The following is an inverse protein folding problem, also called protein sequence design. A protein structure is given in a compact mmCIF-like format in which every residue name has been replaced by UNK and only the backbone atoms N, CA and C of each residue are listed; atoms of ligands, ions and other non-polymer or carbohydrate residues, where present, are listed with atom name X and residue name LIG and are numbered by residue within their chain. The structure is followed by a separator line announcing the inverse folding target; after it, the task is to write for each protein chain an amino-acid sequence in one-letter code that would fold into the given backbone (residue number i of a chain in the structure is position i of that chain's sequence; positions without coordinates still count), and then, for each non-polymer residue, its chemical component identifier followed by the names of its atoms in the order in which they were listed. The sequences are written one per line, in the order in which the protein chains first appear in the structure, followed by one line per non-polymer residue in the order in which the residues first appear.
data_IF_766925992927
#
_entry.id   IF_766925992927
#
_cell.length_a   1.000
_cell.length_b   1.000
_cell.length_c   1.000
_cell.angle_alpha   90.00
_cell.angle_beta   90.00
_cell.angle_gamma   90.00
#
_symmetry.space_group_name_H-M   'P 1'
#
loop_
_entity.id
_entity.type
_entity.pdbx_description
1 polymer ?
#
# COMPACT_ATOMS: atom_id res chain seq x y z
N UNK A 1 -6.98 12.56 16.84
CA UNK A 1 -6.50 11.05 16.89
C UNK A 1 -7.38 9.97 18.01
N UNK A 2 -8.53 9.68 17.76
CA UNK A 2 -9.01 8.63 18.59
C UNK A 2 -8.29 7.39 18.29
N UNK A 3 -8.35 6.65 19.78
CA UNK A 3 -7.58 5.45 19.20
C UNK A 3 -6.10 4.95 18.48
N UNK A 4 -4.94 5.68 18.90
CA UNK A 4 -3.84 5.83 17.68
C UNK A 4 -3.53 4.27 17.76
N UNK A 5 -3.25 3.43 18.23
CA UNK A 5 -3.12 2.02 18.97
C UNK A 5 -3.89 0.89 18.06
N UNK A 6 -4.91 1.75 17.85
CA UNK A 6 -5.95 0.25 17.41
C UNK A 6 -5.93 1.01 15.70
N UNK A 7 -4.98 2.41 15.65
CA UNK A 7 -5.23 2.51 14.22
C UNK A 7 -4.02 2.31 13.44
N UNK A 8 -2.61 1.97 14.26
CA UNK A 8 -1.47 1.60 13.93
C UNK A 8 -1.62 -0.18 13.78
N UNK A 9 -2.50 -0.92 14.40
CA UNK A 9 -2.65 -1.76 14.43
C UNK A 9 -2.69 -2.38 13.07
N UNK A 10 -4.56 -1.98 12.74
CA UNK A 10 -4.79 -1.65 11.40
C UNK A 10 -4.03 -1.50 9.98
N UNK A 11 -3.74 -0.10 10.28
CA UNK A 11 -2.35 0.13 9.25
C UNK A 11 -1.32 -1.01 9.08
N UNK A 12 -0.78 -1.42 10.17
CA UNK A 12 0.22 -2.37 10.08
C UNK A 12 -0.05 -3.59 9.40
N UNK A 13 -0.86 -4.50 9.79
CA UNK A 13 -2.21 -5.41 9.37
C UNK A 13 -2.58 -5.30 7.84
N UNK A 14 -3.25 -4.30 7.35
CA UNK A 14 -3.39 -4.04 5.73
C UNK A 14 -2.27 -3.75 5.32
N UNK A 15 -0.80 -3.31 5.63
CA UNK A 15 0.50 -2.78 5.24
C UNK A 15 0.87 -4.47 4.53
N UNK A 16 0.61 -5.27 6.04
CA UNK A 16 1.50 -6.33 5.65
C UNK A 16 0.42 -7.36 4.53
N UNK A 17 -0.59 -7.13 4.65
CA UNK A 17 -1.40 -8.10 3.78
C UNK A 17 -1.56 -7.66 2.08
N UNK A 18 -1.69 -6.37 1.77
CA UNK A 18 -1.50 -5.44 0.77
C UNK A 18 0.09 -6.10 -0.53
N UNK A 19 0.95 -6.08 0.77
CA UNK A 19 2.30 -6.16 0.84
C UNK A 19 2.35 -7.46 0.08
N UNK A 20 1.93 -8.45 0.81
CA UNK A 20 2.12 -9.98 0.46
C UNK A 20 1.31 -10.13 -0.71
N UNK A 21 0.17 -9.28 -1.53
CA UNK A 21 -0.64 -9.84 -2.36
C UNK A 21 -0.07 -9.51 -3.38
N UNK A 22 0.86 -8.46 -3.42
CA UNK A 22 1.72 -7.63 -4.45
C UNK A 22 2.47 -8.64 -4.74
N UNK A 23 3.50 -9.42 -3.64
CA UNK A 23 4.74 -10.38 -3.61
C UNK A 23 3.78 -11.79 -4.47
N UNK A 24 2.61 -12.04 -3.91
CA UNK A 24 1.99 -13.65 -4.03
C UNK A 24 1.41 -13.34 -5.74
N UNK A 25 1.31 -12.13 -6.29
CA UNK A 25 0.89 -11.87 -7.43
C UNK A 25 1.97 -11.77 -8.56
N UNK A 26 3.16 -11.31 -8.47
CA UNK A 26 4.40 -11.49 -9.06
C UNK A 26 4.80 -12.62 -8.87
N UNK A 27 4.46 -13.64 -7.91
CA UNK A 27 5.30 -15.11 -7.72
C UNK A 27 4.18 -15.60 -8.80
N UNK A 28 2.84 -15.42 -8.77
CA UNK A 28 2.18 -16.48 -9.44
C UNK A 28 2.79 -15.90 -11.48
N UNK A 29 3.02 -14.77 -11.15
CA UNK A 29 3.04 -14.23 -13.07
C UNK A 29 4.33 -14.86 -13.16
N UNK A 30 5.76 -14.82 -12.58
CA UNK A 30 6.72 -15.61 -12.55
C UNK A 30 6.97 -17.32 -13.10
N UNK A 31 6.04 -18.14 -11.85
CA UNK A 31 5.62 -19.08 -11.70
C UNK A 31 4.59 -19.96 -12.63
N UNK A 32 3.45 -19.11 -12.48
CA UNK A 32 2.66 -20.15 -13.17
C UNK A 32 2.35 -19.16 -14.82
N UNK A 33 2.40 -18.23 -14.94
CA UNK A 33 2.18 -17.49 -15.65
C UNK A 33 3.63 -17.51 -16.95
N UNK A 34 4.84 -17.89 -16.38
CA UNK A 34 6.26 -18.39 -16.70
C UNK A 34 6.56 -16.87 -17.55
N UNK A 35 6.37 -15.65 -16.84
CA UNK A 35 6.92 -14.72 -17.52
C UNK A 35 7.98 -14.32 -16.51
N UNK A 36 9.01 -13.81 -17.28
CA UNK A 36 10.58 -13.68 -16.70
C UNK A 36 10.57 -12.91 -15.26
N UNK A 37 11.66 -13.58 -14.17
CA UNK A 37 12.32 -13.08 -13.48
C UNK A 37 13.06 -12.11 -13.32
N UNK A 38 13.51 -11.43 -12.02
CA UNK A 38 14.14 -10.19 -11.95
C UNK A 38 15.86 -10.99 -12.41
N UNK A 39 16.41 -10.16 -12.50
CA UNK A 39 17.64 -9.98 -12.96
C UNK A 39 18.34 -9.12 -13.14
N UNK A 40 20.33 -8.82 -13.04
CA UNK A 40 21.13 -8.02 -12.89
C UNK A 40 20.43 -6.59 -13.37
N UNK A 41 20.00 -6.90 -15.05
CA UNK A 41 19.59 -5.48 -15.81
C UNK A 41 17.99 -5.17 -15.46
N UNK A 42 17.02 -5.98 -15.07
CA UNK A 42 15.91 -5.65 -14.89
C UNK A 42 15.22 -6.73 -13.87
N UNK A 43 14.37 -6.07 -13.51
CA UNK A 43 12.90 -6.21 -12.30
C UNK A 43 12.26 -6.94 -12.86
N UNK A 44 12.50 -7.87 -14.25
CA UNK A 44 11.35 -8.56 -14.19
C UNK A 44 10.51 -8.57 -14.67
N UNK A 45 9.86 -9.08 -16.03
CA UNK A 45 8.13 -9.28 -16.67
C UNK A 45 7.12 -9.12 -15.60
N UNK A 46 7.41 -10.30 -14.72
CA UNK A 46 6.38 -10.38 -14.05
C UNK A 46 6.30 -9.55 -13.08
N UNK A 47 7.08 -8.77 -12.28
CA UNK A 47 7.05 -7.64 -11.52
C UNK A 47 6.47 -6.47 -12.27
N UNK A 48 6.85 -6.29 -13.71
CA UNK A 48 6.26 -4.94 -14.57
C UNK A 48 4.91 -5.10 -14.70
N UNK A 49 4.43 -6.29 -14.81
CA UNK A 49 3.20 -6.45 -15.16
C UNK A 49 2.29 -6.59 -14.00
N UNK A 50 2.80 -6.48 -13.08
CA UNK A 50 1.92 -6.38 -11.46
C UNK A 50 1.80 -5.13 -10.65
N UNK A 51 2.68 -3.95 -11.13
CA UNK A 51 2.76 -2.91 -10.82
C UNK A 51 1.77 -1.95 -11.16
N UNK A 52 0.74 -1.84 -12.36
CA UNK A 52 -0.75 -1.43 -12.66
C UNK A 52 -1.75 -1.54 -11.46
N UNK A 53 -1.59 -3.11 -10.80
CA UNK A 53 -2.20 -3.91 -9.54
C UNK A 53 -1.80 -3.18 -8.29
N UNK A 54 -1.12 -2.98 -8.16
CA UNK A 54 -0.81 -2.19 -6.70
C UNK A 54 -2.02 -1.64 -6.34
N UNK A 55 -2.14 -0.27 -6.99
CA UNK A 55 -3.08 0.64 -6.65
C UNK A 55 -4.09 -0.10 -6.14
N UNK A 56 -5.06 -0.63 -7.39
CA UNK A 56 -5.98 -1.94 -6.68
C UNK A 56 -6.50 -2.14 -5.64
N UNK A 57 -4.85 -3.30 -5.20
CA UNK A 57 -4.84 -3.52 -4.09
C UNK A 57 -5.20 -2.48 -2.61
N UNK A 58 -4.33 -1.48 -3.13
CA UNK A 58 -4.49 -0.38 -2.23
C UNK A 58 -5.34 0.48 -2.00
N UNK A 59 -6.22 1.01 -2.66
CA UNK A 59 -7.72 1.13 -2.90
C UNK A 59 -8.57 0.39 -2.36
N UNK A 60 -8.95 -1.04 -2.46
CA UNK A 60 -9.47 -2.03 -2.09
C UNK A 60 -9.10 -2.12 -0.60
N UNK A 61 -8.08 -2.57 -0.17
CA UNK A 61 -7.68 -3.05 1.46
C UNK A 61 -7.91 -1.70 2.36
N UNK A 62 -6.81 -0.67 1.57
CA UNK A 62 -7.11 0.48 2.70
C UNK A 62 -8.43 0.92 2.87
N UNK A 63 -9.34 0.65 1.90
CA UNK A 63 -10.68 1.53 1.79
C UNK A 63 -11.07 0.43 3.21
N UNK A 64 -11.24 -0.72 3.07
CA UNK A 64 -11.76 -1.70 4.32
C UNK A 64 -11.31 -1.63 5.30
N UNK A 65 -9.69 -1.20 5.81
CA UNK A 65 -9.16 -1.36 6.83
C UNK A 65 -9.49 0.16 7.64
N UNK A 66 -9.23 1.10 6.27
CA UNK A 66 -10.10 2.77 6.51
C UNK A 66 -11.26 2.49 7.34
N UNK A 67 -12.38 1.88 7.13
CA UNK A 67 -13.39 1.16 7.44
C UNK A 67 -13.32 0.58 8.51
N UNK A 68 -12.85 -0.88 8.71
CA UNK A 68 -12.83 -0.65 10.25
C UNK A 68 -12.24 -0.42 11.26
N UNK A 69 -11.32 0.76 11.32
CA UNK A 69 -10.72 1.87 12.07
C UNK A 69 -11.71 2.67 12.40
N UNK A 70 -12.62 3.50 11.48
CA UNK A 70 -13.47 3.99 11.63
C UNK A 70 -14.67 3.57 12.78
N UNK A 71 -15.35 2.55 12.27
CA UNK A 71 -16.27 1.96 13.01
C UNK A 71 -16.30 1.53 14.20
N UNK A 72 -14.29 1.47 14.35
CA UNK A 72 -14.25 1.15 16.00
C UNK A 72 -14.65 2.49 16.94
N UNK A 73 -14.49 3.72 16.08
CA UNK A 73 -14.15 5.03 16.85
C UNK A 73 -15.44 4.83 17.16
N UNK A 74 -15.72 5.88 18.86
CA UNK A 74 -16.69 6.49 20.10
C UNK A 74 -17.71 7.43 18.94
N UNK A 75 -16.48 8.26 18.51
CA UNK A 75 -17.40 9.44 17.57
C UNK A 75 -16.33 9.44 16.48
N UNK A 76 -16.36 8.78 15.05
CA UNK A 76 -15.83 8.90 14.30
C UNK A 76 -16.43 10.16 13.43
N UNK A 77 -15.16 11.50 12.80
CA UNK A 77 -15.51 12.30 11.70
C UNK A 77 -14.56 12.59 11.00
N UNK A 78 -14.56 13.51 9.56
CA UNK A 78 -13.94 13.98 8.22
C UNK A 78 -12.86 14.15 8.93
N UNK A 79 -12.51 15.02 9.99
CA UNK A 79 -11.29 15.61 10.49
C UNK A 79 -10.27 14.14 11.25
N UNK A 80 -11.28 13.16 11.92
CA UNK A 80 -10.37 12.11 12.28
C UNK A 80 -9.88 10.58 11.17
N UNK A 81 -10.66 11.06 10.03
CA UNK A 81 -10.24 10.30 8.71
C UNK A 81 -9.30 11.01 8.15
N UNK A 82 -9.10 12.51 7.96
CA UNK A 82 -8.30 12.94 7.09
C UNK A 82 -6.81 12.67 7.97
N UNK A 83 -6.78 13.05 9.09
CA UNK A 83 -5.61 12.66 10.19
C UNK A 83 -4.83 11.45 10.17
N UNK A 84 -5.80 10.46 9.78
CA UNK A 84 -5.47 8.90 10.18
C UNK A 84 -4.74 8.77 8.53
N UNK A 85 -5.50 9.51 7.37
CA UNK A 85 -5.18 8.95 5.83
C UNK A 85 -3.78 9.79 6.06
N UNK A 86 -3.35 11.04 6.13
CA UNK A 86 -2.46 11.68 6.19
C UNK A 86 -1.22 10.93 7.19
N UNK A 87 -1.47 10.46 8.25
CA UNK A 87 -0.44 9.44 9.03
C UNK A 87 -0.26 8.39 8.39
N UNK A 88 -0.93 7.86 8.08
CA UNK A 88 -1.06 6.15 6.80
C UNK A 88 -0.17 6.52 5.86
N UNK A 89 -0.22 7.57 4.94
CA UNK A 89 0.02 7.82 3.91
C UNK A 89 1.82 8.43 3.86
N UNK A 90 1.89 8.76 5.08
CA UNK A 90 3.42 9.59 5.66
C UNK A 90 4.40 8.47 6.14
N UNK A 91 3.88 7.46 7.15
CA UNK A 91 4.41 6.61 7.28
C UNK A 91 4.51 5.19 6.31
N UNK A 92 3.83 5.28 5.48
CA UNK A 92 4.06 4.18 4.11
C UNK A 92 5.32 5.09 3.41
N UNK A 93 5.18 6.47 3.26
CA UNK A 93 6.05 7.00 2.61
C UNK A 93 7.83 6.64 3.13
N UNK A 94 7.77 7.41 4.21
CA UNK A 94 8.98 6.66 4.92
C UNK A 94 9.59 5.50 4.85
N UNK A 95 8.67 3.72 5.42
CA UNK A 95 8.72 2.66 5.11
C UNK A 95 9.16 2.44 3.87
N UNK A 96 8.48 2.95 2.86
CA UNK A 96 8.80 2.02 1.47
C UNK A 96 9.63 2.58 1.52
N UNK A 97 10.75 3.45 1.29
CA UNK A 97 12.01 3.81 1.30
C UNK A 97 13.24 2.74 2.02
N UNK A 98 12.47 2.87 2.78
CA UNK A 98 13.62 1.80 3.63
C UNK A 98 13.49 0.07 3.56
N UNK A 99 12.78 0.01 3.41
CA UNK A 99 11.91 -1.42 3.15
C UNK A 99 12.51 -1.79 1.67
N UNK A 100 12.17 -0.79 0.82
CA UNK A 100 12.81 -1.43 -0.71
C UNK A 100 13.40 -0.19 -1.52
N UNK A 101 14.45 0.18 -1.08
CA UNK A 101 15.39 0.69 -2.24
C UNK A 101 16.70 1.01 -0.70
N UNK A 102 16.88 1.22 0.42
CA UNK A 102 17.37 1.21 1.36
C UNK A 102 18.53 -0.21 1.83
N UNK A 103 17.49 -1.03 2.35
CA UNK A 103 17.44 -2.58 2.98
C UNK A 103 17.65 -3.21 1.74
N UNK A 104 19.20 -3.81 1.53
CA UNK A 104 18.95 -4.69 0.08
C UNK A 104 19.10 -6.09 0.57
N UNK A 105 17.90 -6.85 -0.72
CA UNK A 105 17.49 -7.86 -0.63
C UNK A 105 16.69 -7.97 -2.14
N UNK A 106 16.45 -8.96 -2.43
CA UNK A 106 16.13 -9.73 -3.84
C UNK A 106 15.17 -8.59 -4.71
N UNK A 107 14.35 -7.87 -3.79
CA UNK A 107 13.85 -6.75 -5.08
C UNK A 107 13.77 -5.60 -4.42
N UNK A 108 15.20 -5.30 -4.19
CA UNK A 108 15.40 -3.65 -3.41
C UNK A 108 15.49 -3.24 -4.95
N UNK A 109 14.99 -1.74 -5.10
CA UNK A 109 14.73 -1.31 -6.08
C UNK A 109 15.97 0.04 -5.90
N UNK A 110 16.33 0.91 -7.40
CA UNK A 110 17.57 2.01 -6.86
C UNK A 110 15.91 2.47 -6.92
N UNK A 111 16.48 4.02 -6.15
CA UNK A 111 15.81 5.60 -6.20
C UNK A 111 15.30 5.95 -7.38
N UNK A 112 15.73 5.76 -8.48
CA UNK A 112 15.15 6.03 -9.97
C UNK A 112 13.81 4.81 -9.82
N UNK A 113 14.26 3.97 -9.80
CA UNK A 113 13.00 2.70 -10.38
C UNK A 113 11.96 2.92 -9.38
N UNK A 114 12.08 3.41 -8.02
CA UNK A 114 11.15 3.84 -7.30
C UNK A 114 10.27 4.68 -7.56
N UNK A 115 11.10 5.75 -7.51
CA UNK A 115 10.24 7.17 -7.41
C UNK A 115 10.16 7.73 -9.17
N UNK A 116 10.59 7.21 -10.06
CA UNK A 116 10.42 7.71 -11.40
C UNK A 116 10.05 6.62 -12.04
N UNK A 117 10.58 5.48 -12.50
CA UNK A 117 9.84 4.28 -13.15
C UNK A 117 8.84 3.20 -12.57
N UNK A 118 8.54 3.72 -11.10
CA UNK A 118 7.25 3.43 -10.94
C UNK A 118 6.54 3.94 -10.84
N UNK A 119 6.66 5.02 -11.04
CA UNK A 119 5.54 6.51 -11.97
C UNK A 119 4.09 5.56 -12.96
N UNK A 120 3.36 6.05 -13.03
CA UNK A 120 2.20 6.66 -11.69
C UNK A 120 2.10 5.87 -10.71
N UNK A 121 2.48 4.06 -10.50
CA UNK A 121 1.68 3.68 -9.79
C UNK A 121 1.98 3.92 -8.08
N UNK A 122 2.82 4.45 -7.80
CA UNK A 122 3.90 4.60 -6.62
C UNK A 122 2.76 6.30 -6.24
N UNK A 123 2.43 7.00 -6.84
CA UNK A 123 1.78 7.63 -6.17
C UNK A 123 0.16 7.74 -5.89
N UNK A 124 0.15 6.53 -7.11
CA UNK A 124 -1.50 6.47 -6.57
C UNK A 124 -2.01 5.50 -6.02
N UNK A 125 -0.46 4.82 -5.39
CA UNK A 125 -0.25 3.94 -3.77
C UNK A 125 -0.98 4.80 -2.63
N UNK A 126 0.31 5.66 -2.61
CA UNK A 126 -0.03 6.57 -1.65
C UNK A 126 -1.49 7.60 -1.27
N UNK A 127 -2.15 7.76 -2.70
CA UNK A 127 -3.18 8.44 -2.64
C UNK A 127 -4.23 7.52 -2.21
N UNK A 128 -4.26 6.14 -2.38
CA UNK A 128 -5.36 5.07 -2.10
C UNK A 128 -5.49 4.85 -1.02
N UNK A 129 -3.98 5.05 0.05
CA UNK A 129 -3.57 4.99 1.30
C UNK A 129 -4.32 6.03 1.92
N UNK A 130 -3.88 7.24 1.73
CA UNK A 130 -4.68 8.52 1.91
C UNK A 130 -5.96 8.80 1.95
N UNK A 131 -6.62 7.88 1.12
CA UNK A 131 -7.92 7.43 0.60
C UNK A 131 -8.80 6.68 1.63
N UNK A 132 -7.86 6.07 2.10
CA UNK A 132 -9.02 4.57 2.75
C UNK A 132 -9.61 5.34 3.57
N UNK A 133 -9.12 6.05 4.67
CA UNK A 133 -10.01 6.12 6.09
C UNK A 133 -11.17 7.43 5.33
N UNK A 134 -10.79 8.07 4.64
CA UNK A 134 -11.94 8.92 4.05
C UNK A 134 -13.21 7.93 3.22
N UNK A 135 -12.53 7.24 2.59
CA UNK A 135 -13.54 5.99 1.98
C UNK A 135 -14.41 5.44 3.22
N UNK A 136 -13.77 4.72 4.37
CA UNK A 136 -13.78 3.92 5.32
C UNK A 136 -15.29 4.72 6.29
N UNK A 137 -15.12 6.31 6.40
CA UNK A 137 -15.59 7.26 7.06
C UNK A 137 -17.23 7.41 6.56
N UNK A 138 -17.29 7.43 5.05
CA UNK A 138 -18.39 7.60 4.18
C UNK A 138 -19.21 6.30 4.11
N UNK A 139 -18.91 5.00 4.09
CA UNK A 139 -19.33 4.14 4.41
C UNK A 139 -20.09 4.11 5.62
N UNK A 140 -19.62 4.89 6.66
CA UNK A 140 -20.40 4.68 7.83
C UNK A 140 -21.94 5.54 7.72
N UNK A 141 -21.83 6.32 7.14
CA UNK A 141 -23.08 7.37 6.87
C UNK A 141 -23.63 6.78 5.97
N UNK A 142 -23.65 5.68 5.17
CA UNK A 142 -24.44 4.81 4.59
C UNK A 142 -25.23 3.58 5.37
#
# INVERSE_FOLDING_TARGET
MQDFGMSMLWFWVCYIVVTGVGILHTVFNIFVLKMKPMDEHSMGEGYEKTKPWHPLYNIILFSVFGWLYMRGLADPTLKEALITGAIWAGITIIFDVFAWVIIKHPWSLSFKEFYIDYQPWISLIYLAIFAGPLVGYWCLGL
#
